data_IF_917380256430
#
_entry.id   IF_917380256430
#
_cell.length_a   1.000
_cell.length_b   1.000
_cell.length_c   1.000
_cell.angle_alpha   90.00
_cell.angle_beta   90.00
_cell.angle_gamma   90.00
#
_symmetry.space_group_name_H-M   'P 1'
#
loop_
_entity.id
_entity.type
_entity.pdbx_description
1 polymer ?
#
# COMPACT_ATOMS: atom_id res chain seq x y z
N UNK A 1 3.06 -12.07 26.33
CA UNK A 1 2.02 -10.73 26.01
C UNK A 1 1.07 -11.61 24.48
N UNK A 2 -0.24 -11.56 25.09
CA UNK A 2 -0.46 -12.12 23.79
C UNK A 2 -0.91 -11.20 22.48
N UNK A 3 -0.25 -11.73 21.12
CA UNK A 3 0.18 -10.66 20.21
C UNK A 3 -0.90 -11.70 19.33
N UNK A 4 -1.44 -10.77 18.66
CA UNK A 4 -3.12 -11.15 17.57
C UNK A 4 -3.47 -10.16 16.75
N UNK A 5 -4.45 -10.72 15.63
CA UNK A 5 -5.05 -9.05 14.67
C UNK A 5 -6.66 -9.56 15.35
N UNK A 6 -6.96 -8.33 15.96
CA UNK A 6 -8.32 -8.19 16.04
C UNK A 6 -9.20 -8.38 15.30
N UNK A 7 -10.42 -8.99 14.76
CA UNK A 7 -11.27 -8.70 13.77
C UNK A 7 -12.77 -8.34 13.39
N UNK A 8 -13.65 -8.08 13.32
CA UNK A 8 -14.70 -7.23 13.46
C UNK A 8 -15.97 -8.71 12.96
N UNK A 9 -16.33 -8.93 13.94
CA UNK A 9 -17.24 -9.87 14.05
C UNK A 9 -18.22 -10.53 12.13
N UNK A 10 -17.68 -9.99 11.00
CA UNK A 10 -18.20 -10.46 10.09
C UNK A 10 -18.23 -11.43 9.71
N UNK A 11 -19.47 -12.04 8.54
CA UNK A 11 -20.03 -13.37 8.53
C UNK A 11 -18.75 -14.02 7.74
N UNK A 12 -18.02 -12.73 6.69
CA UNK A 12 -17.59 -13.02 5.60
C UNK A 12 -16.24 -11.82 5.27
N UNK A 13 -15.51 -11.70 5.43
CA UNK A 13 -14.67 -10.68 5.97
C UNK A 13 -13.96 -10.16 4.83
N UNK A 14 -14.19 -8.85 3.85
CA UNK A 14 -13.44 -8.89 2.71
C UNK A 14 -12.50 -8.32 2.72
N UNK A 15 -11.32 -8.83 1.91
CA UNK A 15 -10.18 -8.37 1.73
C UNK A 15 -10.27 -7.11 0.87
N UNK A 16 -9.76 -5.65 1.30
CA UNK A 16 -9.27 -4.15 0.86
C UNK A 16 -8.47 -3.49 0.65
N UNK A 17 -7.77 -3.82 -0.80
CA UNK A 17 -6.44 -3.43 -1.23
C UNK A 17 -6.88 -1.66 -1.54
N UNK A 18 -5.83 -0.86 -0.64
CA UNK A 18 -5.42 0.38 -1.47
C UNK A 18 -4.47 0.62 -1.62
N UNK A 19 -4.24 1.30 -2.89
CA UNK A 19 -2.52 1.63 -3.23
C UNK A 19 -2.75 3.48 -3.26
N UNK A 20 -1.44 4.04 -3.42
CA UNK A 20 -1.66 5.60 -3.46
C UNK A 20 -0.11 5.75 -3.96
N UNK A 21 0.36 7.22 -4.27
CA UNK A 21 1.68 7.53 -5.10
C UNK A 21 1.82 8.81 -4.58
N UNK A 22 3.03 9.50 -3.71
CA UNK A 22 3.67 10.52 -3.81
C UNK A 22 4.32 11.15 -4.53
N UNK A 23 3.99 11.58 -5.97
CA UNK A 23 5.29 12.11 -6.75
C UNK A 23 5.85 13.19 -6.67
N UNK A 24 7.66 12.50 -6.74
CA UNK A 24 8.05 13.38 -5.86
C UNK A 24 8.38 13.88 -4.87
N UNK A 25 8.00 13.15 -3.73
CA UNK A 25 7.35 13.37 -2.49
C UNK A 25 8.77 13.04 -1.70
N UNK A 26 9.74 12.96 -2.12
CA UNK A 26 10.83 12.75 -0.75
C UNK A 26 11.87 13.88 -1.32
N UNK A 27 11.74 15.24 -0.37
CA UNK A 27 12.37 16.25 -0.39
C UNK A 27 14.12 15.63 -0.39
N UNK A 28 14.91 14.83 -0.97
CA UNK A 28 15.95 15.32 -1.13
C UNK A 28 16.50 14.61 -2.33
N UNK A 29 15.93 13.52 -2.71
CA UNK A 29 15.90 12.89 -4.01
C UNK A 29 15.02 12.97 -5.05
N UNK A 30 14.02 13.25 -4.89
CA UNK A 30 13.25 13.74 -5.82
C UNK A 30 11.99 12.34 -5.83
N UNK A 31 12.56 11.56 -5.51
CA UNK A 31 12.03 10.06 -5.46
C UNK A 31 10.49 9.84 -5.05
N UNK A 32 9.55 8.92 -5.81
CA UNK A 32 7.91 9.42 -5.81
C UNK A 32 8.50 7.93 -4.77
N UNK A 33 7.24 8.09 -3.81
CA UNK A 33 6.77 6.85 -2.99
C UNK A 33 5.59 6.15 -3.07
N UNK A 34 5.63 4.75 -3.27
CA UNK A 34 4.83 3.75 -2.98
C UNK A 34 4.10 3.61 -1.60
N UNK A 35 2.65 3.50 -1.78
CA UNK A 35 1.96 3.14 -0.45
C UNK A 35 1.19 2.11 -1.05
N UNK A 36 0.74 1.29 0.21
CA UNK A 36 -0.23 0.41 -0.02
C UNK A 36 -0.81 0.04 1.49
N UNK A 37 -2.18 -0.28 1.13
CA UNK A 37 -2.65 -0.62 2.85
C UNK A 37 -3.46 -1.85 2.44
N UNK A 38 -3.58 -2.92 3.04
CA UNK A 38 -4.58 -4.41 3.39
C UNK A 38 -5.25 -4.39 4.43
N UNK A 39 -7.15 -4.66 4.36
CA UNK A 39 -7.63 -4.52 5.49
C UNK A 39 -8.61 -5.88 5.51
N UNK A 40 -8.84 -6.92 6.44
CA UNK A 40 -9.56 -7.75 6.74
C UNK A 40 -10.40 -7.60 7.76
N UNK A 41 -11.70 -7.68 7.80
CA UNK A 41 -12.49 -7.46 8.73
C UNK A 41 -12.52 -6.01 10.04
N UNK A 42 -11.88 -4.98 8.97
CA UNK A 42 -11.45 -3.86 9.73
C UNK A 42 -10.51 -3.34 10.34
N UNK A 43 -9.40 -5.00 10.23
CA UNK A 43 -8.04 -5.20 10.88
C UNK A 43 -7.25 -4.94 9.47
N UNK A 44 -6.02 -4.23 9.77
CA UNK A 44 -5.05 -4.00 8.86
C UNK A 44 -4.01 -4.96 8.71
N UNK A 45 -3.99 -6.18 7.65
CA UNK A 45 -2.94 -6.94 7.64
C UNK A 45 -1.91 -7.09 7.26
N UNK A 46 -1.72 -6.26 6.43
CA UNK A 46 -0.74 -5.74 5.56
C UNK A 46 -0.46 -4.35 5.25
N UNK A 47 0.61 -3.53 4.76
CA UNK A 47 1.10 -2.00 4.95
C UNK A 47 2.31 -2.24 4.38
N UNK A 48 2.62 -1.23 3.53
CA UNK A 48 4.00 -0.83 2.88
C UNK A 48 4.00 0.24 2.87
N UNK A 49 4.65 1.38 2.74
CA UNK A 49 5.37 2.94 2.48
C UNK A 49 6.64 2.80 1.96
N UNK A 50 7.05 2.75 0.79
CA UNK A 50 8.01 2.69 0.65
C UNK A 50 8.91 4.08 -0.88
N UNK A 51 10.15 4.30 -0.48
CA UNK A 51 10.87 5.16 -1.62
C UNK A 51 10.81 4.35 -3.24
N UNK A 52 9.86 4.97 -4.23
CA UNK A 52 10.33 4.12 -5.89
C UNK A 52 11.50 3.57 -6.14
N UNK A 53 11.62 2.55 -6.82
CA UNK A 53 13.18 2.58 -6.79
C UNK A 53 13.22 2.37 -8.77
N UNK A 54 12.34 2.86 -9.16
CA UNK A 54 12.16 3.27 -10.20
C UNK A 54 11.41 4.98 -10.29
N UNK A 55 12.32 5.41 -11.20
CA UNK A 55 12.16 7.02 -11.20
C UNK A 55 10.73 7.32 -11.86
N UNK A 56 9.72 7.44 -10.89
CA UNK A 56 8.50 7.79 -12.13
C UNK A 56 8.49 9.78 -12.79
N UNK A 57 7.77 9.23 -14.08
CA UNK A 57 8.15 10.38 -15.14
C UNK A 57 6.75 11.35 -14.73
N UNK A 58 6.04 11.02 -13.73
CA UNK A 58 4.15 11.62 -13.48
C UNK A 58 3.77 11.35 -12.21
N UNK A 59 2.91 12.08 -11.80
CA UNK A 59 1.47 11.39 -10.84
C UNK A 59 0.91 10.14 -11.74
N UNK A 60 0.58 10.00 -12.27
CA UNK A 60 0.40 8.86 -13.20
C UNK A 60 1.04 7.24 -13.30
N UNK A 61 2.14 7.81 -13.28
CA UNK A 61 2.99 6.64 -13.21
C UNK A 61 3.00 6.21 -12.11
N UNK A 62 3.55 7.03 -11.00
CA UNK A 62 3.58 6.65 -10.20
C UNK A 62 2.91 5.78 -8.86
N UNK A 63 1.12 6.34 -9.20
CA UNK A 63 0.29 5.39 -9.15
C UNK A 63 -0.06 3.89 -9.54
N UNK A 64 0.74 4.10 -11.19
CA UNK A 64 0.36 2.56 -11.46
C UNK A 64 1.59 1.66 -10.87
N UNK A 65 2.66 2.71 -10.78
CA UNK A 65 3.86 1.68 -9.64
C UNK A 65 3.30 1.30 -8.26
N UNK A 66 2.29 2.05 -7.90
CA UNK A 66 1.79 2.06 -6.19
C UNK A 66 0.79 0.64 -6.65
N UNK A 67 0.40 0.81 -7.69
CA UNK A 67 -0.82 -0.01 -7.66
C UNK A 67 0.12 -1.82 -7.88
N UNK A 68 0.74 -1.56 -9.15
CA UNK A 68 1.64 -2.96 -9.51
C UNK A 68 2.19 -3.37 -7.82
N UNK A 69 2.55 -2.79 -7.34
CA UNK A 69 3.61 -3.17 -6.01
C UNK A 69 2.00 -3.86 -4.99
N UNK A 70 1.23 -3.29 -4.57
CA UNK A 70 -0.10 -3.64 -4.11
C UNK A 70 -0.78 -4.94 -4.61
N UNK A 71 -0.66 -5.03 -5.74
CA UNK A 71 -0.88 -6.56 -6.56
C UNK A 71 -0.11 -7.79 -6.38
N UNK A 72 1.42 -7.04 -6.43
CA UNK A 72 2.25 -8.07 -5.68
C UNK A 72 2.10 -8.58 -4.58
N UNK A 73 1.75 -8.14 -3.63
CA UNK A 73 1.48 -8.18 -1.91
C UNK A 73 0.52 -9.56 -2.13
N UNK A 74 -0.85 -8.61 -2.96
CA UNK A 74 -2.00 -9.03 -2.90
C UNK A 74 -2.07 -11.11 -3.05
N UNK A 75 -0.90 -11.48 -3.83
CA UNK A 75 -0.68 -12.56 -4.83
C UNK A 75 -0.30 -13.58 -4.17
#
# INVERSE_FOLDING_TARGET
MDMGLLYSNVPKPELNGYADAGYLSDAHNGKSQTRYLFTSGGTTISWRSVKQTISSTSSNHAEILALHEASRECV
#
